data_IF_136439084325
#
_entry.id   IF_136439084325
#
_cell.length_a   1.000
_cell.length_b   1.000
_cell.length_c   1.000
_cell.angle_alpha   90.00
_cell.angle_beta   90.00
_cell.angle_gamma   90.00
#
_symmetry.space_group_name_H-M   'P 1'
#
loop_
_entity.id
_entity.type
_entity.pdbx_description
1 polymer ?
#
# COMPACT_ATOMS: atom_id res chain seq x y z
N UNK A 1 -0.09 -12.53 -20.51
CA UNK A 1 -1.42 -12.66 -19.85
C UNK A 1 -2.47 -12.41 -20.44
N UNK A 2 -2.99 -13.66 -20.35
CA UNK A 2 -4.38 -13.69 -21.49
C UNK A 2 -5.69 -12.50 -21.21
N UNK A 3 -5.56 -11.71 -20.21
CA UNK A 3 -6.52 -10.48 -20.03
C UNK A 3 -6.05 -9.75 -20.77
N UNK A 4 -4.40 -9.35 -20.83
CA UNK A 4 -4.24 -8.00 -21.86
C UNK A 4 -4.51 -8.40 -22.93
N UNK A 5 -4.68 -9.15 -23.70
CA UNK A 5 -4.99 -9.03 -25.39
C UNK A 5 -6.59 -9.33 -25.80
N UNK A 6 -7.32 -9.18 -24.31
CA UNK A 6 -8.93 -8.96 -24.61
C UNK A 6 -9.63 -7.50 -24.24
N UNK A 7 -10.57 -7.16 -24.96
CA UNK A 7 -10.86 -5.67 -24.39
C UNK A 7 -11.91 -6.33 -23.33
N UNK A 8 -12.63 -7.02 -23.44
CA UNK A 8 -13.84 -7.24 -22.51
C UNK A 8 -13.40 -7.63 -20.71
N UNK A 9 -12.20 -8.80 -21.06
CA UNK A 9 -11.48 -8.67 -19.55
C UNK A 9 -11.15 -8.00 -19.49
N UNK A 10 -10.39 -7.03 -19.93
CA UNK A 10 -9.49 -5.25 -19.47
C UNK A 10 -10.58 -4.78 -18.95
N UNK A 11 -12.29 -4.65 -19.10
CA UNK A 11 -13.04 -4.01 -18.53
C UNK A 11 -13.57 -4.45 -17.34
N UNK A 12 -14.04 -5.93 -17.44
CA UNK A 12 -14.08 -6.87 -16.19
C UNK A 12 -13.12 -6.69 -15.26
N UNK A 13 -11.82 -6.60 -15.36
CA UNK A 13 -10.91 -6.73 -14.17
C UNK A 13 -10.49 -5.45 -13.58
N UNK A 14 -10.65 -4.29 -15.08
CA UNK A 14 -10.36 -2.78 -14.04
C UNK A 14 -11.40 -2.30 -13.48
N UNK A 15 -12.86 -2.80 -13.53
CA UNK A 15 -13.98 -2.14 -12.67
C UNK A 15 -15.88 -2.88 -13.38
N UNK A 16 -16.10 -3.72 -14.31
CA UNK A 16 -17.41 -4.20 -14.55
C UNK A 16 -17.79 -5.40 -13.94
N UNK A 17 -16.56 -5.87 -13.56
CA UNK A 17 -17.09 -7.68 -12.45
C UNK A 17 -17.62 -7.38 -11.32
N UNK A 18 -16.99 -5.44 -10.66
CA UNK A 18 -17.45 -5.48 -9.44
C UNK A 18 -19.03 -5.49 -9.17
N UNK A 19 -19.53 -4.38 -10.01
CA UNK A 19 -20.97 -4.06 -10.50
C UNK A 19 -22.28 -5.14 -10.86
N UNK A 20 -21.29 -6.11 -11.90
CA UNK A 20 -22.27 -7.04 -12.28
C UNK A 20 -22.62 -8.51 -11.61
N UNK A 21 -21.39 -8.71 -10.62
CA UNK A 21 -21.64 -9.81 -9.46
C UNK A 21 -22.15 -9.29 -8.50
N UNK A 22 -22.17 -8.04 -8.18
CA UNK A 22 -22.83 -7.22 -6.52
C UNK A 22 -24.42 -7.34 -6.87
N UNK A 23 -24.61 -7.06 -8.27
CA UNK A 23 -26.60 -7.06 -8.32
C UNK A 23 -26.53 -8.34 -8.82
N UNK A 24 -25.85 -9.51 -9.41
CA UNK A 24 -26.50 -10.76 -8.88
C UNK A 24 -26.52 -11.05 -7.89
N UNK A 25 -25.76 -10.62 -7.23
CA UNK A 25 -25.78 -11.47 -5.70
C UNK A 25 -26.63 -10.69 -5.07
N UNK A 26 -27.51 -9.70 -4.82
CA UNK A 26 -28.51 -9.04 -4.34
C UNK A 26 -29.60 -9.88 -4.74
N UNK A 27 -29.77 -9.60 -5.98
CA UNK A 27 -30.99 -10.48 -6.73
C UNK A 27 -31.35 -11.85 -6.38
N UNK A 28 -30.27 -12.62 -6.51
CA UNK A 28 -29.88 -13.98 -5.21
C UNK A 28 -30.16 -13.89 -3.75
N UNK A 29 -30.04 -13.12 -3.36
CA UNK A 29 -29.99 -12.56 -1.72
C UNK A 29 -31.54 -12.25 -1.83
N UNK A 30 -32.00 -11.59 -2.50
CA UNK A 30 -33.78 -11.15 -2.11
C UNK A 30 -34.20 -12.32 -2.46
N UNK A 31 -34.03 -13.25 -3.65
CA UNK A 31 -35.08 -14.81 -4.23
C UNK A 31 -35.15 -15.83 -2.52
N UNK A 32 -33.84 -15.87 -2.40
CA UNK A 32 -33.55 -16.84 -1.24
C UNK A 32 -34.17 -16.20 0.14
N UNK A 33 -33.88 -14.98 0.36
CA UNK A 33 -34.08 -14.47 2.03
C UNK A 33 -35.63 -13.46 1.94
N UNK A 34 -36.24 -13.29 0.60
CA UNK A 34 -36.95 -12.42 0.39
C UNK A 34 -37.42 -11.18 1.15
N UNK A 35 -35.88 -10.62 0.95
CA UNK A 35 -35.69 -9.59 1.74
C UNK A 35 -33.99 -8.99 1.06
N UNK A 36 -33.87 -7.95 0.43
CA UNK A 36 -32.51 -7.07 0.41
C UNK A 36 -31.90 -7.27 1.65
N UNK A 37 -30.62 -7.22 1.16
CA UNK A 37 -29.43 -6.60 2.48
C UNK A 37 -29.99 -5.49 3.48
N UNK A 38 -29.86 -5.03 4.17
CA UNK A 38 -30.10 -4.21 4.77
C UNK A 38 -28.63 -3.34 5.11
N UNK A 39 -27.52 -3.93 5.10
CA UNK A 39 -26.17 -3.55 4.89
C UNK A 39 -25.62 -4.09 3.73
N UNK A 40 -24.68 -3.37 2.90
CA UNK A 40 -23.38 -4.06 2.14
C UNK A 40 -22.12 -3.56 2.35
N UNK A 41 -21.22 -4.55 2.30
CA UNK A 41 -19.87 -4.04 2.53
C UNK A 41 -19.16 -4.82 1.81
N UNK A 42 -17.97 -3.80 1.46
CA UNK A 42 -17.05 -4.29 0.66
C UNK A 42 -15.65 -4.25 1.10
N UNK A 43 -14.86 -5.59 1.31
CA UNK A 43 -13.53 -5.41 2.19
C UNK A 43 -12.49 -6.41 0.91
N UNK A 44 -10.92 -5.17 1.46
CA UNK A 44 -10.44 -6.20 0.10
C UNK A 44 -8.91 -5.80 0.84
N UNK A 45 -7.51 -6.28 0.17
CA UNK A 45 -6.71 -5.72 0.57
C UNK A 45 -5.79 -6.05 -0.78
N UNK A 46 -4.99 -5.16 -1.26
CA UNK A 46 -3.93 -5.28 -2.81
C UNK A 46 -4.91 -4.71 -3.61
N UNK A 47 -5.27 -5.22 -4.58
CA UNK A 47 -5.77 -5.26 -5.79
C UNK A 47 -7.06 -5.37 -5.19
N UNK A 48 -7.73 -5.40 -4.54
CA UNK A 48 -9.21 -5.48 -3.53
C UNK A 48 -9.36 -4.55 -2.75
N UNK A 49 -8.05 -3.92 -2.56
CA UNK A 49 -8.38 -2.72 -1.95
C UNK A 49 -8.87 -1.28 -2.68
N UNK A 50 -7.97 -1.42 -4.17
CA UNK A 50 -8.22 -1.35 -5.52
C UNK A 50 -10.04 -0.82 -5.97
N UNK A 51 -10.10 -2.60 -5.72
CA UNK A 51 -11.58 -2.73 -6.02
C UNK A 51 -12.42 -2.32 -5.07
N UNK A 52 -12.62 -1.92 -3.64
CA UNK A 52 -12.89 -1.29 -2.17
C UNK A 52 -13.13 0.02 -2.81
N UNK A 53 -11.95 0.44 -3.30
CA UNK A 53 -11.93 1.89 -3.35
C UNK A 53 -12.91 2.23 -5.30
N UNK A 54 -12.79 1.26 -6.05
CA UNK A 54 -13.25 1.33 -7.52
C UNK A 54 -15.17 0.84 -6.84
N UNK A 55 -15.30 0.18 -6.30
CA UNK A 55 -16.89 -0.10 -5.40
C UNK A 55 -17.02 1.27 -5.16
N UNK A 56 -16.87 2.71 -3.71
CA UNK A 56 -17.08 3.34 -3.39
C UNK A 56 -16.86 4.83 -4.59
N UNK A 57 -16.42 4.25 -5.65
CA UNK A 57 -15.70 5.90 -6.99
C UNK A 57 -16.56 5.85 -8.08
N UNK A 58 -16.96 4.14 -8.43
CA UNK A 58 -17.87 4.28 -8.86
C UNK A 58 -19.35 2.90 -8.96
N UNK A 59 -19.43 2.08 -8.25
CA UNK A 59 -20.70 2.04 -7.46
C UNK A 59 -21.42 2.63 -6.14
N UNK A 60 -21.31 3.81 -6.27
CA UNK A 60 -21.47 4.15 -4.45
C UNK A 60 -23.19 4.00 -3.96
N UNK A 61 -23.99 3.37 -4.88
CA UNK A 61 -25.19 3.15 -4.47
C UNK A 61 -25.34 1.85 -3.90
N UNK A 62 -24.00 0.92 -4.48
CA UNK A 62 -24.06 -0.59 -4.03
C UNK A 62 -23.50 -1.30 -2.55
N UNK A 63 -22.99 -0.38 -1.64
CA UNK A 63 -22.26 -0.40 -1.13
C UNK A 63 -22.58 0.63 -0.10
N UNK A 64 -22.99 0.07 2.13
CA UNK A 64 -22.40 1.05 2.43
C UNK A 64 -21.68 1.47 3.42
N UNK A 65 -20.20 0.52 3.34
CA UNK A 65 -19.25 0.75 3.61
C UNK A 65 -18.53 0.17 3.02
N UNK A 66 -17.14 0.85 2.78
CA UNK A 66 -15.68 -0.47 2.31
C UNK A 66 -14.56 -0.25 3.12
N UNK A 67 -13.95 -1.19 3.38
CA UNK A 67 -12.59 -1.35 3.94
C UNK A 67 -11.60 -1.48 2.81
N UNK A 68 -10.66 -0.94 2.64
CA UNK A 68 -9.22 -0.55 1.53
C UNK A 68 -8.11 -0.70 2.44
N UNK A 69 -7.78 -1.83 2.05
CA UNK A 69 -6.22 -2.48 2.92
C UNK A 69 -5.36 -2.21 1.60
N UNK A 70 -4.35 -1.86 2.08
CA UNK A 70 -2.91 -1.33 1.14
C UNK A 70 -3.06 -1.56 -0.36
N UNK A 71 -4.28 -0.61 -0.70
CA UNK A 71 -4.77 0.01 -1.50
C UNK A 71 -4.03 0.06 -2.96
N UNK A 72 -4.21 -0.95 -3.93
CA UNK A 72 -3.50 -0.97 -5.24
C UNK A 72 -4.31 0.36 -6.77
N UNK A 73 -4.72 1.78 -5.66
CA UNK A 73 -5.46 2.78 -6.26
C UNK A 73 -5.15 3.25 -7.44
N UNK A 74 -3.28 3.55 -7.73
CA UNK A 74 -2.92 4.08 -8.45
C UNK A 74 -1.94 2.88 -9.31
N UNK A 75 -2.21 1.54 -9.31
CA UNK A 75 -1.86 0.78 -9.72
C UNK A 75 -0.86 0.27 -11.53
N UNK A 76 -1.28 1.51 -11.74
CA UNK A 76 -0.21 2.02 -12.77
C UNK A 76 0.52 2.31 -12.83
N UNK A 77 0.44 3.17 -11.67
CA UNK A 77 1.62 3.72 -11.27
C UNK A 77 2.67 2.88 -10.35
N UNK A 78 2.48 2.70 -9.56
CA UNK A 78 2.95 1.63 -9.09
C UNK A 78 3.86 0.21 -9.74
N UNK A 79 3.32 0.32 -11.14
CA UNK A 79 3.59 -0.78 -11.79
C UNK A 79 4.85 -0.56 -12.39
N UNK A 80 4.78 0.98 -12.68
CA UNK A 80 5.95 1.99 -13.25
C UNK A 80 7.01 1.79 -12.45
N UNK A 81 6.45 1.96 -11.29
CA UNK A 81 7.80 2.08 -10.31
C UNK A 81 8.38 1.00 -9.75
N UNK A 82 7.49 -0.16 -9.89
CA UNK A 82 8.50 -1.95 -9.50
C UNK A 82 9.11 -1.93 -10.99
N UNK A 83 8.49 -1.12 -12.16
CA UNK A 83 9.69 -1.58 -13.25
C UNK A 83 10.65 -0.97 -13.51
N UNK A 84 10.86 -0.08 -12.85
CA UNK A 84 12.00 1.38 -13.05
C UNK A 84 13.53 0.56 -11.67
N UNK A 85 12.58 0.01 -10.53
CA UNK A 85 12.97 -0.42 -9.46
C UNK A 85 13.87 -1.87 -9.91
N UNK A 86 13.18 -2.75 -10.33
CA UNK A 86 13.35 -4.14 -11.44
C UNK A 86 14.63 -3.67 -12.14
N UNK A 87 14.49 -2.62 -12.90
CA UNK A 87 15.83 -2.55 -14.02
C UNK A 87 16.69 -2.36 -13.27
N UNK A 88 16.62 -1.01 -11.86
CA UNK A 88 18.30 -0.82 -11.64
C UNK A 88 18.49 -1.93 -10.98
N UNK A 89 18.02 -2.83 -10.15
CA UNK A 89 18.25 -4.07 -9.50
C UNK A 89 19.20 -4.82 -10.77
N UNK A 90 18.81 -5.16 -11.84
CA UNK A 90 18.77 -6.40 -12.70
C UNK A 90 20.25 -5.54 -13.19
N UNK A 91 20.83 -4.08 -13.39
CA UNK A 91 21.61 -3.76 -13.65
C UNK A 91 23.09 -3.67 -12.71
N UNK A 92 22.32 -3.69 -11.73
CA UNK A 92 23.64 -3.78 -10.47
C UNK A 92 23.63 -5.26 -9.92
N UNK A 93 23.06 -6.25 -10.86
CA UNK A 93 23.47 -7.77 -10.12
C UNK A 93 24.63 -8.13 -10.64
N UNK A 94 25.87 -8.75 -10.49
CA UNK A 94 26.96 -9.02 -10.88
C UNK A 94 26.97 -10.11 -11.88
N UNK A 95 28.16 -9.75 -13.19
CA UNK A 95 27.85 -10.38 -14.40
C UNK A 95 27.85 -11.92 -14.06
N UNK A 96 28.05 -13.01 -13.06
CA UNK A 96 27.92 -13.91 -13.30
C UNK A 96 26.10 -14.12 -12.62
N UNK A 97 25.69 -12.99 -12.61
CA UNK A 97 23.95 -13.07 -12.54
C UNK A 97 23.44 -14.34 -11.40
N UNK A 98 24.50 -14.36 -10.36
CA UNK A 98 23.24 -15.38 -9.17
C UNK A 98 22.63 -14.95 -8.01
N UNK A 99 23.17 -13.43 -8.01
CA UNK A 99 22.26 -12.98 -6.52
C UNK A 99 22.55 -11.39 -6.89
N UNK A 100 21.89 -10.64 -6.15
CA UNK A 100 21.25 -9.42 -5.72
C UNK A 100 22.78 -8.53 -5.10
N UNK A 101 22.84 -7.36 -5.54
CA UNK A 101 24.05 -6.73 -5.13
C UNK A 101 23.98 -6.34 -3.73
N UNK A 102 22.66 -6.14 -2.99
CA UNK A 102 22.29 -5.97 -1.54
C UNK A 102 21.78 -7.45 -1.25
N UNK A 103 22.27 -8.04 -0.09
CA UNK A 103 21.77 -9.06 0.27
C UNK A 103 21.38 -9.43 1.98
N UNK A 104 21.06 -10.22 2.79
CA UNK A 104 20.76 -10.11 4.20
C UNK A 104 21.22 -9.28 5.17
N UNK A 105 22.76 -9.43 5.11
CA UNK A 105 23.24 -8.25 5.91
C UNK A 105 23.06 -7.22 6.20
N UNK A 106 22.94 -6.55 4.43
CA UNK A 106 22.77 -5.27 3.87
C UNK A 106 21.60 -4.83 4.24
N UNK A 107 20.57 -5.79 4.50
CA UNK A 107 18.89 -5.52 4.67
C UNK A 107 19.36 -4.84 6.69
N UNK A 108 19.84 -5.93 7.34
CA UNK A 108 20.01 -5.80 8.43
C UNK A 108 20.52 -4.46 9.16
N UNK A 109 21.84 -4.20 8.55
CA UNK A 109 22.56 -2.68 8.89
C UNK A 109 21.09 -1.76 8.27
N UNK A 110 20.52 -1.74 7.54
CA UNK A 110 20.09 -0.65 7.02
C UNK A 110 18.53 -0.46 8.17
N UNK A 111 18.53 -1.65 8.29
CA UNK A 111 16.97 -1.51 9.11
C UNK A 111 17.81 -1.04 10.81
N UNK A 112 18.61 -1.28 11.35
CA UNK A 112 19.31 -1.02 12.50
C UNK A 112 19.55 -0.04 12.37
N UNK A 113 19.91 0.84 11.22
CA UNK A 113 19.96 2.29 11.13
C UNK A 113 18.86 3.23 10.91
N UNK A 114 17.87 2.25 10.55
CA UNK A 114 16.61 3.03 10.46
C UNK A 114 15.98 3.19 12.03
N UNK A 115 15.87 2.08 12.79
CA UNK A 115 16.11 1.73 13.82
C UNK A 115 16.45 3.00 15.14
N UNK A 116 17.90 3.31 15.03
CA UNK A 116 18.61 3.85 15.59
C UNK A 116 17.92 5.58 15.26
N UNK A 117 17.77 6.07 13.89
CA UNK A 117 17.14 6.84 13.65
C UNK A 117 15.73 7.71 14.21
N UNK A 118 15.09 6.72 14.26
CA UNK A 118 13.16 6.84 14.15
C UNK A 118 12.92 6.02 15.07
N UNK A 119 13.17 5.51 15.86
CA UNK A 119 12.26 4.23 16.88
C UNK A 119 11.83 4.97 17.99
N UNK A 120 12.52 5.82 18.81
CA UNK A 120 12.32 6.56 19.33
C UNK A 120 11.61 8.10 19.40
N UNK A 121 11.52 8.53 17.90
CA UNK A 121 10.92 9.79 17.99
C UNK A 121 9.10 9.74 18.06
N UNK A 122 8.39 8.31 18.61
CA UNK A 122 7.36 8.26 18.98
C UNK A 122 7.14 8.09 20.40
N UNK A 123 8.22 8.79 20.94
CA UNK A 123 8.57 8.81 22.65
C UNK A 123 8.94 7.31 23.16
N UNK A 124 9.11 6.17 22.54
CA UNK A 124 9.47 4.52 23.04
C UNK A 124 10.78 4.02 21.92
N UNK A 125 11.36 3.23 22.64
CA UNK A 125 12.34 2.51 21.58
C UNK A 125 11.70 1.35 21.84
N UNK A 126 10.82 0.87 20.54
CA UNK A 126 10.22 -0.71 21.03
C UNK A 126 10.55 -1.50 19.21
N UNK A 127 11.25 -0.74 18.40
CA UNK A 127 11.01 -1.18 17.15
C UNK A 127 9.90 -1.14 16.06
N UNK A 128 9.07 -0.02 16.80
CA UNK A 128 8.00 0.28 15.80
C UNK A 128 8.02 1.90 15.58
N UNK A 129 8.20 2.14 14.05
CA UNK A 129 8.31 3.43 14.02
C UNK A 129 6.93 4.08 14.02
N UNK A 130 6.01 4.65 14.91
CA UNK A 130 4.79 5.13 14.84
C UNK A 130 4.70 6.61 14.28
N UNK A 131 5.82 7.54 14.45
CA UNK A 131 6.35 8.62 14.02
C UNK A 131 6.96 8.54 12.54
N UNK A 132 6.31 7.20 11.82
CA UNK A 132 6.86 7.43 10.33
C UNK A 132 7.30 8.17 9.55
N UNK A 133 5.99 9.63 9.44
CA UNK A 133 6.70 10.41 8.96
C UNK A 133 7.64 11.32 9.18
N UNK A 134 8.31 10.99 10.79
CA UNK A 134 9.09 11.95 11.53
C UNK A 134 10.21 11.31 10.51
N UNK A 135 10.58 9.93 10.59
CA UNK A 135 11.74 9.36 10.24
C UNK A 135 12.41 10.10 9.15
N UNK A 136 13.31 10.71 9.45
CA UNK A 136 14.57 11.42 9.10
C UNK A 136 15.77 10.65 8.57
N UNK A 137 15.48 9.57 8.66
CA UNK A 137 17.10 8.66 8.40
C UNK A 137 17.33 8.81 7.07
N UNK A 138 18.09 8.42 6.73
CA UNK A 138 19.28 8.90 5.03
C UNK A 138 20.22 7.37 4.98
N UNK A 139 20.43 7.18 3.71
CA UNK A 139 21.26 5.82 3.62
C UNK A 139 22.53 5.72 3.67
N UNK A 140 23.03 6.99 3.37
CA UNK A 140 24.38 7.79 3.81
C UNK A 140 24.47 7.94 5.27
N UNK A 141 23.76 8.00 5.85
CA UNK A 141 24.34 7.41 7.68
C UNK A 141 24.86 6.24 7.93
N UNK A 142 24.65 5.30 6.89
CA UNK A 142 24.96 3.66 7.24
C UNK A 142 25.85 3.99 5.97
N UNK A 143 26.78 4.86 5.11
CA UNK A 143 27.63 4.15 4.02
C UNK A 143 28.58 3.68 4.53
N UNK A 144 29.20 3.85 5.54
CA UNK A 144 30.84 3.51 6.20
C UNK A 144 30.44 1.31 6.16
N UNK A 145 29.53 1.28 6.21
CA UNK A 145 28.84 -0.11 6.51
C UNK A 145 28.43 -1.25 5.45
N UNK A 146 27.59 0.06 4.76
CA UNK A 146 26.85 -0.85 3.53
C UNK A 146 27.85 -0.43 2.16
N UNK A 147 28.38 0.60 2.58
CA UNK A 147 29.45 1.03 0.90
C UNK A 147 28.12 1.56 -0.16
N UNK A 148 29.02 2.77 -0.84
CA UNK A 148 28.29 3.72 -1.65
C UNK A 148 27.30 3.36 -2.44
N UNK A 149 28.22 2.14 -3.39
CA UNK A 149 27.36 1.43 -4.27
C UNK A 149 26.07 0.90 -4.07
N UNK A 150 25.75 0.11 -2.48
CA UNK A 150 24.40 0.11 -2.02
C UNK A 150 23.54 0.81 -1.51
N UNK A 151 24.23 1.85 -1.12
CA UNK A 151 23.84 3.41 -0.95
C UNK A 151 22.71 4.00 -1.61
N UNK A 152 23.72 4.21 -3.03
CA UNK A 152 22.60 4.39 -4.36
C UNK A 152 21.65 3.96 -4.89
N UNK A 153 21.77 2.66 -4.87
CA UNK A 153 21.01 1.52 -5.05
C UNK A 153 19.49 1.29 -4.30
N UNK A 154 19.72 2.01 -2.71
CA UNK A 154 19.11 1.99 -1.74
C UNK A 154 18.16 3.14 -2.02
N UNK A 155 18.93 4.11 -2.10
CA UNK A 155 18.10 5.60 -2.39
C UNK A 155 17.23 4.93 -3.36
N UNK A 156 17.44 4.39 -4.66
CA UNK A 156 16.73 4.24 -5.67
C UNK A 156 15.88 3.67 -5.32
N UNK A 157 15.58 3.09 -4.59
CA UNK A 157 14.24 1.61 -4.41
C UNK A 157 13.57 2.48 -3.63
N UNK A 158 13.86 3.36 -2.79
CA UNK A 158 12.74 4.64 -1.75
C UNK A 158 12.73 5.54 -2.26
N UNK A 159 13.38 6.20 -3.25
CA UNK A 159 12.96 7.32 -3.90
C UNK A 159 11.82 7.32 -4.87
N UNK A 160 11.54 6.24 -4.90
CA UNK A 160 10.49 6.12 -6.54
C UNK A 160 10.94 6.10 -7.59
N UNK A 161 10.75 6.12 -8.60
CA UNK A 161 10.83 6.42 -10.08
C UNK A 161 10.77 7.36 -10.81
N UNK A 162 11.40 8.01 -11.31
CA UNK A 162 12.02 9.26 -11.83
C UNK A 162 12.15 9.31 -13.44
N UNK A 163 11.60 10.05 -14.15
CA UNK A 163 12.23 10.23 -15.59
C UNK A 163 13.51 10.91 -15.60
N UNK A 164 14.02 11.11 -16.70
CA UNK A 164 15.17 12.03 -16.65
C UNK A 164 15.17 13.54 -16.31
N UNK A 165 14.62 14.14 -16.05
CA UNK A 165 14.17 15.04 -15.69
C UNK A 165 14.16 15.46 -14.09
N UNK A 166 14.22 14.38 -13.76
CA UNK A 166 13.55 14.21 -12.08
C UNK A 166 12.59 14.04 -11.37
N UNK A 167 11.55 14.33 -12.76
CA UNK A 167 10.26 14.22 -12.33
C UNK A 167 9.42 13.10 -11.34
N UNK A 168 8.80 13.27 -10.80
CA UNK A 168 8.59 11.87 -10.03
C UNK A 168 7.73 11.39 -11.41
N UNK A 169 7.56 9.90 -11.11
CA UNK A 169 6.43 9.29 -11.37
C UNK A 169 5.69 8.78 -10.70
N UNK A 170 5.66 8.01 -9.84
CA UNK A 170 4.98 7.69 -8.42
C UNK A 170 5.13 8.18 -7.41
N UNK A 171 5.43 7.88 -6.19
CA UNK A 171 5.92 8.26 -4.54
C UNK A 171 7.24 7.71 -4.29
N UNK A 172 7.87 8.50 -3.30
CA UNK A 172 8.63 7.90 -2.33
C UNK A 172 8.34 6.15 -2.04
N UNK A 173 9.58 5.59 -0.94
CA UNK A 173 8.61 4.86 -0.06
C UNK A 173 9.00 4.99 1.67
N UNK A 174 8.19 5.27 2.68
CA UNK A 174 9.29 5.96 3.89
C UNK A 174 9.96 4.57 4.40
N UNK A 175 11.01 4.98 5.07
CA UNK A 175 11.72 3.97 5.70
C UNK A 175 11.30 3.41 6.97
N UNK A 176 11.43 2.21 6.63
CA UNK A 176 10.59 1.13 8.12
C UNK A 176 11.35 0.37 8.80
N UNK A 177 11.30 -0.62 9.76
CA UNK A 177 11.22 -1.54 10.24
C UNK A 177 11.45 -3.10 10.10
N UNK A 178 11.11 -3.21 9.19
CA UNK A 178 10.68 -4.65 8.31
C UNK A 178 11.68 -5.22 6.88
N UNK A 179 12.29 -4.27 7.03
CA UNK A 179 13.80 -4.53 5.91
C UNK A 179 13.79 -6.38 5.58
N UNK A 180 14.09 -6.70 6.74
CA UNK A 180 14.34 -7.96 7.03
C UNK A 180 13.44 -9.13 7.22
N UNK A 181 12.06 -8.95 7.01
CA UNK A 181 11.14 -9.65 6.71
C UNK A 181 10.92 -10.46 5.15
N UNK A 182 10.75 -11.58 5.27
CA UNK A 182 10.81 -12.33 4.11
C UNK A 182 9.64 -12.11 2.99
N UNK A 183 8.37 -11.64 3.78
CA UNK A 183 7.46 -11.31 3.17
C UNK A 183 7.83 -9.68 2.17
N UNK A 184 8.54 -8.65 2.84
CA UNK A 184 9.37 -7.69 2.44
C UNK A 184 10.03 -7.61 1.23
N UNK A 185 11.43 -8.09 1.75
CA UNK A 185 12.81 -8.61 1.03
C UNK A 185 12.62 -9.30 -0.48
N UNK A 186 11.71 -10.81 -0.48
CA UNK A 186 11.74 -11.43 -1.34
C UNK A 186 10.64 -10.27 -2.39
N UNK A 187 9.97 -9.72 -2.22
CA UNK A 187 9.06 -8.87 -3.14
C UNK A 187 9.77 -7.89 -4.12
N UNK A 188 11.20 -7.49 -3.92
CA UNK A 188 11.75 -6.27 -4.17
C UNK A 188 13.29 -7.47 -4.69
N UNK A 189 13.91 -8.38 -3.81
CA UNK A 189 15.31 -9.16 -4.22
C UNK A 189 14.71 -10.64 -4.47
N UNK A 190 13.58 -11.35 -4.73
CA UNK A 190 13.53 -12.52 -4.76
C UNK A 190 13.70 -13.50 -3.83
N UNK A 191 13.69 -14.86 -3.97
CA UNK A 191 13.82 -15.97 -3.16
C UNK A 191 15.23 -15.86 -3.45
N UNK A 192 16.23 -16.61 -2.58
CA UNK A 192 17.53 -16.49 -2.40
C UNK A 192 17.93 -15.04 -2.85
N UNK A 193 17.84 -13.64 -3.19
CA UNK A 193 18.28 -12.45 -3.26
C UNK A 193 18.35 -12.94 -5.22
N UNK A 194 17.68 -14.00 -5.82
CA UNK A 194 17.38 -14.09 -7.45
C UNK A 194 16.76 -12.86 -7.68
N UNK A 195 17.15 -11.76 -8.31
CA UNK A 195 16.02 -10.93 -8.44
C UNK A 195 15.04 -11.40 -9.67
N UNK A 196 15.55 -12.24 -10.66
CA UNK A 196 14.14 -12.84 -11.31
C UNK A 196 12.94 -13.24 -10.84
N UNK A 197 13.37 -13.80 -9.66
CA UNK A 197 12.34 -14.24 -8.79
C UNK A 197 11.35 -13.28 -8.15
N UNK A 198 11.55 -12.16 -7.99
CA UNK A 198 11.22 -11.12 -7.34
C UNK A 198 9.48 -11.33 -7.83
N UNK A 199 8.46 -10.38 -6.86
CA UNK A 199 7.63 -10.13 -6.97
C UNK A 199 7.48 -9.00 -8.52
N UNK A 200 8.11 -8.08 -8.39
CA UNK A 200 8.43 -6.93 -9.14
C UNK A 200 9.03 -7.54 -10.43
N UNK A 201 9.68 -8.28 -10.80
CA UNK A 201 9.95 -9.08 -11.74
C UNK A 201 8.59 -10.17 -12.47
N UNK A 202 8.25 -11.26 -11.86
CA UNK A 202 7.06 -11.82 -12.10
C UNK A 202 5.71 -11.47 -12.31
N UNK A 203 5.15 -9.88 -11.71
CA UNK A 203 4.10 -9.95 -11.35
C UNK A 203 3.80 -8.59 -11.93
N UNK A 204 4.72 -7.21 -11.62
CA UNK A 204 4.13 -5.83 -11.49
C UNK A 204 5.17 -5.45 -13.11
N UNK A 205 6.23 -6.09 -13.74
CA UNK A 205 6.39 -5.70 -15.01
C UNK A 205 5.84 -6.46 -15.81
N UNK A 206 5.37 -7.88 -15.97
CA UNK A 206 4.35 -8.24 -17.04
C UNK A 206 3.13 -7.30 -17.14
N UNK A 207 2.49 -6.41 -15.51
CA UNK A 207 1.48 -5.75 -15.57
C UNK A 207 1.84 -4.17 -16.22
N UNK A 208 3.11 -3.83 -16.49
CA UNK A 208 3.23 -2.61 -16.57
C UNK A 208 3.14 -3.00 -18.49
N UNK A 209 3.93 -3.94 -19.42
CA UNK A 209 4.35 -3.74 -20.56
C UNK A 209 3.50 -4.80 -21.28
N UNK A 210 2.21 -5.54 -20.52
CA UNK A 210 1.55 -6.50 -21.32
C UNK A 210 0.11 -5.81 -20.78
N UNK A 211 -0.54 -5.28 -20.12
CA UNK A 211 -1.55 -4.85 -19.20
C UNK A 211 -2.15 -3.37 -19.56
N UNK A 212 -1.06 -2.65 -18.82
CA UNK A 212 -0.80 -0.88 -19.18
C UNK A 212 -0.69 -0.40 -20.32
N UNK A 213 0.54 -0.95 -20.89
CA UNK A 213 1.06 0.07 -21.91
C UNK A 213 0.35 -0.86 -22.77
N UNK A 214 -0.11 0.19 -24.13
CA UNK A 214 -0.70 0.28 -25.43
C UNK A 214 -0.23 0.66 -26.48
N UNK A 215 0.45 0.50 -27.24
CA UNK A 215 0.75 -0.76 -27.60
C UNK A 215 1.65 -2.02 -26.58
N UNK A 216 1.70 -3.08 -26.08
CA UNK A 216 2.34 -4.12 -25.73
C UNK A 216 3.84 -3.22 -26.02
N UNK A 217 4.37 -3.39 -24.69
CA UNK A 217 5.91 -3.79 -24.74
C UNK A 217 6.41 -5.00 -24.69
N UNK A 218 7.40 -5.32 -25.79
CA UNK A 218 8.04 -6.70 -26.39
C UNK A 218 9.05 -7.00 -24.53
N UNK A 219 9.64 -6.14 -23.71
CA UNK A 219 10.25 -6.28 -22.82
C UNK A 219 10.77 -5.14 -22.10
N UNK A 220 11.24 -5.02 -20.40
CA UNK A 220 11.18 -4.29 -19.60
C UNK A 220 12.82 -3.27 -20.26
N UNK A 221 13.34 -4.40 -20.76
CA UNK A 221 14.66 -2.89 -21.47
C UNK A 221 14.56 -1.92 -21.97
N UNK A 222 13.77 -1.98 -22.97
CA UNK A 222 13.00 -0.61 -23.64
C UNK A 222 12.53 0.11 -23.41
N UNK A 223 11.34 -0.14 -22.22
CA UNK A 223 11.00 0.68 -21.70
C UNK A 223 11.17 2.32 -21.62
N UNK A 224 10.77 3.24 -22.18
CA UNK A 224 11.48 4.81 -21.96
C UNK A 224 10.60 5.21 -20.94
N UNK A 225 11.05 5.76 -19.72
CA UNK A 225 10.65 6.49 -18.73
C UNK A 225 9.96 7.72 -19.15
N UNK A 226 10.44 8.35 -20.10
CA UNK A 226 10.25 9.53 -20.37
C UNK A 226 8.88 9.79 -21.54
N UNK A 227 8.97 8.56 -22.16
CA UNK A 227 7.91 8.81 -23.47
C UNK A 227 7.05 7.41 -23.20
N UNK A 228 7.47 6.32 -22.89
CA UNK A 228 6.35 5.16 -22.66
C UNK A 228 5.25 5.32 -21.73
N UNK A 229 5.62 6.36 -20.58
CA UNK A 229 4.87 6.76 -19.44
C UNK A 229 3.50 6.94 -19.96
N UNK A 230 3.13 7.22 -21.03
CA UNK A 230 2.22 8.34 -22.13
C UNK A 230 1.16 7.07 -22.48
N UNK A 231 1.87 5.63 -22.55
CA UNK A 231 1.36 4.70 -23.38
C UNK A 231 0.43 3.54 -22.36
N UNK A 232 0.37 4.24 -20.88
CA UNK A 232 -0.13 3.49 -19.85
C UNK A 232 -1.21 4.15 -19.84
N UNK A 233 -1.50 5.25 -20.61
CA UNK A 233 -2.79 6.82 -19.76
C UNK A 233 -4.14 6.08 -20.17
N UNK A 234 -4.31 5.04 -21.39
CA UNK A 234 -6.21 4.76 -21.41
C UNK A 234 -6.03 3.52 -20.45
N UNK A 235 -5.48 2.85 -20.20
CA UNK A 235 -5.26 1.61 -19.34
C UNK A 235 -6.02 1.91 -17.72
N UNK A 236 -4.75 3.06 -17.58
CA UNK A 236 -4.77 3.79 -16.62
C UNK A 236 -6.14 4.40 -15.77
N UNK A 237 -6.93 5.27 -17.29
CA UNK A 237 -8.02 5.69 -16.70
C UNK A 237 -9.28 4.81 -16.47
N UNK A 238 -9.37 3.54 -17.01
CA UNK A 238 -9.75 2.47 -16.63
C UNK A 238 -9.90 1.61 -15.29
N UNK A 239 -8.82 1.50 -14.54
CA UNK A 239 -7.91 0.26 -13.76
C UNK A 239 -7.87 1.44 -12.28
N UNK A 240 -7.23 2.75 -12.80
CA UNK A 240 -6.75 3.12 -11.32
C UNK A 240 -8.15 3.92 -10.80
N UNK A 241 -7.96 3.42 -9.92
CA UNK A 241 -9.11 4.14 -8.32
C UNK A 241 -8.79 5.25 -7.57
N UNK A 242 -8.07 6.47 -8.36
CA UNK A 242 -7.23 7.27 -7.88
C UNK A 242 -8.52 8.90 -7.78
N UNK A 243 -9.70 8.70 -7.92
CA UNK A 243 -10.45 9.93 -8.24
C UNK A 243 -10.58 10.41 -6.38
N UNK A 244 -10.63 11.66 -6.26
CA UNK A 244 -10.52 12.13 -4.98
C UNK A 244 -12.35 12.24 -4.67
N UNK A 245 -12.97 12.32 -5.81
CA UNK A 245 -14.65 12.51 -5.71
C UNK A 245 -15.47 11.17 -5.34
N UNK A 246 -16.06 11.42 -3.81
CA UNK A 246 -17.19 10.68 -3.54
C UNK A 246 -18.49 11.11 -2.97
N UNK A 247 -18.64 11.84 -3.58
CA UNK A 247 -19.99 12.68 -3.24
C UNK A 247 -21.37 11.82 -3.19
N UNK A 248 -21.96 10.99 -3.92
CA UNK A 248 -22.76 10.27 -3.88
C UNK A 248 -22.74 9.15 -2.94
N UNK A 249 -21.12 8.66 -2.66
CA UNK A 249 -20.82 7.61 -1.73
C UNK A 249 -20.92 8.55 -0.74
N UNK A 250 -20.57 9.50 -0.20
CA UNK A 250 -20.77 10.46 1.24
C UNK A 250 -22.38 10.30 1.11
N UNK A 251 -23.17 10.88 0.68
CA UNK A 251 -24.77 11.43 0.51
C UNK A 251 -25.34 9.73 1.11
N UNK A 252 -25.18 9.08 0.30
CA UNK A 252 -25.66 7.68 0.66
C UNK A 252 -25.57 7.56 2.26
N UNK A 253 -24.51 8.10 2.92
CA UNK A 253 -24.15 7.32 4.28
C UNK A 253 -23.04 6.65 4.12
N UNK A 254 -22.25 6.66 2.92
CA UNK A 254 -21.01 5.78 3.17
C UNK A 254 -20.21 5.91 4.19
N UNK A 255 -19.41 4.60 4.02
CA UNK A 255 -18.27 4.53 5.42
C UNK A 255 -16.76 3.98 5.00
N UNK A 256 -15.51 4.80 5.02
CA UNK A 256 -14.43 4.60 4.02
C UNK A 256 -13.50 3.73 5.06
N UNK A 257 -12.79 2.97 5.43
CA UNK A 257 -12.06 2.58 6.51
C UNK A 257 -10.61 2.21 5.20
N UNK A 258 -9.97 2.89 5.71
CA UNK A 258 -8.26 2.35 4.68
C UNK A 258 -7.93 2.08 5.49
N UNK A 259 -6.55 1.17 5.76
CA UNK A 259 -5.69 0.80 6.12
C UNK A 259 -4.29 1.18 5.09
N UNK A 260 -3.17 1.00 5.46
CA UNK A 260 -1.85 1.05 4.46
C UNK A 260 -0.55 0.34 5.64
N UNK A 261 -0.15 -0.62 5.19
CA UNK A 261 1.48 -0.61 6.07
C UNK A 261 2.37 0.06 4.94
N UNK A 262 2.91 0.97 6.17
CA UNK A 262 4.41 1.76 6.54
C UNK A 262 5.23 0.90 5.46
N UNK A 263 5.35 -0.74 6.12
CA UNK A 263 6.59 -1.37 4.67
C UNK A 263 5.58 -2.12 3.86
N UNK A 264 5.00 -1.57 2.75
CA UNK A 264 4.05 -2.40 2.10
C UNK A 264 5.25 -2.07 0.61
N UNK A 265 5.83 -2.81 -0.07
CA UNK A 265 7.02 -2.86 -0.94
C UNK A 265 6.98 -2.73 -2.14
N UNK A 266 5.24 -2.50 -2.56
CA UNK A 266 4.29 -2.17 -3.72
C UNK A 266 3.97 -1.20 -3.55
N UNK A 267 2.91 -0.46 -2.73
CA UNK A 267 1.65 0.45 -2.47
C UNK A 267 2.39 1.44 -1.21
N UNK A 268 3.05 2.53 -2.40
CA UNK A 268 3.48 3.61 -0.67
C UNK A 268 2.62 4.37 -0.10
N UNK A 269 2.85 4.22 1.35
CA UNK A 269 2.50 4.41 2.47
C UNK A 269 2.02 6.54 2.07
N UNK A 270 3.30 6.57 1.77
CA UNK A 270 3.44 8.34 1.19
C UNK A 270 2.32 8.57 0.18
N UNK A 271 1.93 7.62 -0.60
CA UNK A 271 1.32 8.12 -2.39
C UNK A 271 -0.29 7.44 -1.61
N UNK A 272 -0.64 6.88 -0.48
CA UNK A 272 -2.17 6.55 -0.08
C UNK A 272 -2.26 7.85 1.08
N UNK A 273 -1.10 8.22 1.85
CA UNK A 273 -1.73 9.59 2.84
C UNK A 273 -1.99 10.65 1.87
N UNK A 274 -0.97 10.83 0.88
CA UNK A 274 -1.52 12.03 -0.60
C UNK A 274 -2.75 12.38 -1.28
N UNK A 275 -3.14 10.96 -1.25
CA UNK A 275 -4.49 10.59 -1.79
C UNK A 275 -5.39 11.06 -1.19
N UNK A 276 -5.11 10.32 0.33
CA UNK A 276 -6.35 10.63 1.22
C UNK A 276 -6.29 11.94 1.67
N UNK A 277 -4.99 13.49 2.18
CA UNK A 277 -5.15 14.22 2.23
C UNK A 277 -6.16 15.56 0.74
N UNK A 278 -5.28 14.87 -0.29
CA UNK A 278 -6.61 15.35 -1.23
C UNK A 278 -7.74 15.09 -1.67
N UNK A 279 -8.15 14.21 -1.24
CA UNK A 279 -9.33 13.68 -0.90
C UNK A 279 -10.33 14.61 -0.48
N UNK A 280 -9.80 14.83 1.09
CA UNK A 280 -9.85 15.90 2.43
C UNK A 280 -10.31 17.08 1.97
N UNK A 281 -9.16 18.14 1.07
CA UNK A 281 -9.42 19.08 0.60
C UNK A 281 -10.32 19.13 -0.22
N UNK A 282 -10.33 18.13 -1.15
CA UNK A 282 -11.43 18.42 -2.35
C UNK A 282 -13.22 17.87 -1.94
N UNK A 283 -13.46 17.45 -0.85
CA UNK A 283 -14.45 16.64 -0.40
C UNK A 283 -15.37 18.02 0.66
N UNK A 284 -14.00 18.08 1.30
CA UNK A 284 -14.57 19.03 2.56
C UNK A 284 -15.17 18.12 3.76
N UNK A 285 -14.45 18.02 4.78
CA UNK A 285 -14.56 17.37 5.58
C UNK A 285 -15.12 15.67 5.81
N UNK A 286 -13.91 15.12 4.77
CA UNK A 286 -13.92 13.93 4.70
C UNK A 286 -13.84 12.76 5.72
N UNK A 287 -12.97 13.19 6.48
CA UNK A 287 -12.90 12.52 7.65
C UNK A 287 -14.18 12.04 8.26
N UNK A 288 -15.36 12.71 8.06
CA UNK A 288 -17.14 12.63 8.06
C UNK A 288 -17.33 11.45 7.48
N UNK A 289 -16.43 10.63 6.98
CA UNK A 289 -17.12 9.43 5.92
C UNK A 289 -15.82 8.71 5.87
N UNK A 290 -14.88 8.84 5.84
CA UNK A 290 -13.50 8.51 4.97
C UNK A 290 -12.33 8.52 6.25
N UNK A 291 -11.93 7.62 6.78
CA UNK A 291 -10.26 7.52 7.95
C UNK A 291 -9.09 6.90 7.21
N UNK A 292 -8.13 7.33 7.11
CA UNK A 292 -6.69 6.45 7.13
C UNK A 292 -6.25 6.43 8.17
N UNK A 293 -5.79 4.57 8.18
CA UNK A 293 -4.78 4.08 9.35
C UNK A 293 -3.39 3.68 8.44
N UNK A 294 -2.60 4.48 9.10
CA UNK A 294 -1.28 3.57 8.48
C UNK A 294 -0.66 3.02 9.82
N UNK A 295 -0.55 1.43 9.31
CA UNK A 295 -0.27 0.59 10.10
C UNK A 295 1.86 0.59 10.25
N UNK A 296 2.07 0.87 10.85
CA UNK A 296 3.79 1.14 11.41
C UNK A 296 4.13 -0.72 10.69
N UNK A 297 5.16 -0.88 10.01
CA UNK A 297 6.15 -2.36 10.05
C UNK A 297 4.92 -2.92 9.20
N UNK A 298 4.06 -2.96 8.75
CA UNK A 298 2.92 -3.82 8.27
C UNK A 298 3.45 -3.69 6.73
N UNK A 299 4.04 -4.73 6.23
CA UNK A 299 4.26 -5.35 5.03
C UNK A 299 3.01 -5.61 3.96
N UNK A 300 2.86 -6.15 2.66
CA UNK A 300 1.87 -6.04 2.10
C UNK A 300 0.70 -6.82 2.48
N UNK A 301 -0.43 -6.23 3.47
CA UNK A 301 -1.79 -6.93 3.67
C UNK A 301 -1.39 -7.75 5.21
N UNK A 302 -0.35 -8.21 5.11
CA UNK A 302 0.02 -9.07 5.99
C UNK A 302 1.55 -8.83 6.27
N UNK A 303 2.44 -9.51 7.49
CA UNK A 303 3.94 -9.74 7.95
C UNK A 303 4.33 -8.45 7.63
N UNK A 304 5.73 -8.59 7.73
CA UNK A 304 6.73 -7.33 8.40
C UNK A 304 6.42 -7.08 9.87
N UNK A 305 7.70 -6.41 10.59
CA UNK A 305 7.42 -5.78 12.05
C UNK A 305 6.66 -4.98 12.01
N UNK A 306 5.55 -5.80 12.51
CA UNK A 306 4.51 -4.70 12.61
C UNK A 306 3.18 -5.39 14.01
N UNK A 307 2.39 -4.59 14.23
CA UNK A 307 0.96 -4.95 15.09
C UNK A 307 -0.13 -5.31 14.04
N UNK A 308 0.26 -7.26 13.65
CA UNK A 308 -0.70 -7.32 12.60
C UNK A 308 -2.10 -7.60 12.31
N UNK A 309 -2.43 -7.96 14.40
CA UNK A 309 -3.54 -8.48 14.44
C UNK A 309 -5.18 -6.74 14.87
N UNK A 310 -5.67 -6.84 13.98
CA UNK A 310 -6.46 -5.60 14.05
C UNK A 310 -7.97 -6.26 13.17
N UNK A 311 -9.32 -5.33 13.51
CA UNK A 311 -10.40 -5.54 12.81
C UNK A 311 -11.02 -4.67 12.02
N UNK A 312 -10.96 -4.08 10.90
CA UNK A 312 -11.12 -3.10 10.49
C UNK A 312 -12.68 -3.09 9.65
N UNK A 313 -13.30 -4.76 9.35
CA UNK A 313 -14.55 -4.93 9.39
C UNK A 313 -15.47 -4.27 10.97
N UNK A 314 -15.10 -5.00 11.60
CA UNK A 314 -15.99 -4.48 12.58
C UNK A 314 -15.86 -2.75 13.10
N UNK A 315 -15.25 -2.59 12.54
CA UNK A 315 -14.43 -1.05 12.68
C UNK A 315 -15.55 -0.27 12.13
N UNK A 316 -15.65 -0.55 10.67
CA UNK A 316 -16.27 -0.13 9.48
C UNK A 316 -17.76 -0.35 9.98
N UNK A 317 -18.35 -1.30 10.21
CA UNK A 317 -19.73 -2.16 10.87
C UNK A 317 -20.22 -1.06 11.94
N UNK A 318 -19.43 -0.93 13.17
CA UNK A 318 -19.82 -0.09 14.41
C UNK A 318 -20.22 1.52 13.34
N UNK A 319 -18.92 2.43 12.50
CA UNK A 319 -19.32 2.88 12.18
C UNK A 319 -20.54 3.39 11.58
N UNK A 320 -20.45 2.38 10.20
CA UNK A 320 -21.79 2.86 9.81
C UNK A 320 -23.25 2.60 10.39
N UNK A 321 -23.43 1.54 11.57
CA UNK A 321 -24.56 1.00 11.93
C UNK A 321 -24.58 1.62 13.38
N UNK A 322 -23.66 2.24 13.83
CA UNK A 322 -24.16 2.87 15.35
C UNK A 322 -23.68 4.19 15.45
N UNK A 323 -23.09 4.53 14.37
CA UNK A 323 -22.50 6.15 14.45
C UNK A 323 -21.23 6.30 14.97
N UNK A 324 -20.20 5.24 15.44
CA UNK A 324 -19.21 5.19 16.09
C UNK A 324 -18.25 5.45 15.43
N UNK A 325 -17.46 6.40 15.52
CA UNK A 325 -16.85 6.88 14.47
C UNK A 325 -15.26 6.32 14.56
N UNK A 326 -14.24 6.16 14.32
CA UNK A 326 -13.29 5.41 14.51
C UNK A 326 -12.32 6.14 14.54
N UNK A 327 -11.69 6.56 15.84
CA UNK A 327 -10.54 7.65 16.22
C UNK A 327 -9.34 6.79 16.50
N UNK A 328 -8.99 5.57 16.49
CA UNK A 328 -8.39 4.16 16.42
C UNK A 328 -9.06 2.68 16.05
N UNK A 329 -8.07 2.03 15.68
CA UNK A 329 -7.96 0.42 16.30
C UNK A 329 -7.09 -0.15 16.64
N UNK A 330 -7.74 -1.27 17.51
CA UNK A 330 -6.61 -1.67 18.92
C UNK A 330 -6.30 -2.60 17.93
N UNK A 331 -4.85 -2.79 17.64
CA UNK A 331 -3.83 -3.57 17.01
C UNK A 331 -3.22 -4.48 18.17
N UNK A 332 -2.94 -5.56 17.95
CA UNK A 332 -2.01 -6.58 18.66
C UNK A 332 -1.24 -7.66 17.95
N UNK A 333 0.46 -7.21 18.46
CA UNK A 333 1.35 -8.39 17.77
C UNK A 333 0.99 -9.53 17.30
N UNK A 334 0.64 -10.64 16.31
CA UNK A 334 0.51 -11.86 17.05
C UNK A 334 1.75 -12.82 16.50
N UNK A 335 2.99 -12.36 15.81
CA UNK A 335 4.45 -13.10 15.97
C UNK A 335 4.88 -12.03 16.21
N UNK A 336 5.76 -10.82 15.79
CA UNK A 336 7.01 -9.88 16.20
C UNK A 336 7.37 -9.88 17.54
N UNK A 337 6.02 -9.05 17.49
CA UNK A 337 5.34 -8.53 18.78
C UNK A 337 4.20 -9.33 19.52
N UNK A 338 4.55 -10.31 19.52
CA UNK A 338 3.87 -11.04 20.78
C UNK A 338 3.13 -10.56 21.80
N UNK A 339 1.87 -10.43 21.47
CA UNK A 339 1.16 -10.17 23.01
C UNK A 339 1.76 -8.61 23.53
N UNK A 340 1.92 -7.86 22.56
CA UNK A 340 1.85 -6.28 22.47
C UNK A 340 0.81 -5.54 21.83
N UNK A 341 0.25 -4.65 22.40
CA UNK A 341 -0.72 -3.91 21.78
C UNK A 341 -0.78 -2.44 21.77
N UNK A 342 -1.35 -1.58 20.95
CA UNK A 342 -1.09 -0.04 20.74
C UNK A 342 -2.29 -0.15 19.68
N UNK A 343 -3.07 1.78 20.00
CA UNK A 343 -3.31 2.13 18.82
C UNK A 343 -3.05 2.04 17.69
N UNK A 344 -3.72 1.45 17.04
CA UNK A 344 -3.16 2.33 15.62
C UNK A 344 -4.62 3.55 14.93
N UNK A 345 -3.81 4.51 14.54
CA UNK A 345 -4.53 6.20 15.30
C UNK A 345 -5.25 6.45 13.92
N UNK A 346 -6.42 6.98 13.58
CA UNK A 346 -6.58 7.47 12.61
C UNK A 346 -5.76 8.93 11.95
N UNK A 347 -5.20 8.80 10.86
CA UNK A 347 -4.73 10.26 10.26
C UNK A 347 -4.87 11.15 10.72
N UNK A 348 -4.68 12.63 11.01
CA UNK A 348 -2.94 12.55 11.07
C UNK A 348 -2.37 12.08 12.47
N UNK A 349 -3.00 11.29 13.35
CA UNK A 349 -2.92 11.28 14.42
C UNK A 349 -1.91 10.06 14.51
N UNK A 350 -1.02 9.51 15.52
CA UNK A 350 0.22 8.51 15.25
C UNK A 350 0.08 8.29 16.82
N UNK A 351 0.50 6.75 17.25
CA UNK A 351 0.46 6.45 18.49
C UNK A 351 1.70 6.76 19.65
N UNK A 352 1.43 7.76 20.19
CA UNK A 352 2.48 8.19 21.14
C UNK A 352 2.78 7.56 22.36
N UNK A 353 3.64 7.00 22.69
CA UNK A 353 3.80 6.89 24.43
C UNK A 353 3.78 7.98 25.33
N UNK A 354 2.86 7.48 26.21
CA UNK A 354 2.74 8.58 27.20
C UNK A 354 3.51 8.12 29.10
N UNK A 355 3.87 6.86 28.92
CA UNK A 355 4.08 6.04 29.68
C UNK A 355 3.74 5.12 30.64
N UNK A 356 3.79 4.33 31.74
CA UNK A 356 3.18 2.64 31.43
C UNK A 356 4.09 1.93 31.44
N UNK A 357 2.96 0.19 30.98
CA UNK A 357 3.52 -0.70 30.70
C UNK A 357 3.38 -0.63 28.88
N UNK A 358 4.83 -0.53 28.49
CA UNK A 358 4.79 -0.46 27.08
C UNK A 358 4.64 -1.54 25.91
N UNK A 359 3.66 -2.57 26.72
CA UNK A 359 3.41 -3.57 25.90
C UNK A 359 1.68 -3.36 26.01
N UNK A 360 1.30 -2.55 26.29
CA UNK A 360 -0.30 -2.14 26.93
C UNK A 360 -0.97 -0.95 25.88
N UNK A 361 -1.73 -1.28 25.15
CA UNK A 361 -2.38 0.19 24.68
C UNK A 361 -2.92 1.37 25.25
N UNK A 362 -3.00 1.16 26.69
CA UNK A 362 -3.52 2.21 27.76
C UNK A 362 -2.24 3.14 28.19
N UNK A 363 -1.02 2.79 27.70
CA UNK A 363 0.12 3.60 27.55
C UNK A 363 0.54 4.71 26.44
N UNK A 364 -0.45 4.42 25.15
CA UNK A 364 -0.39 5.19 24.23
C UNK A 364 -1.26 6.52 24.04
N UNK A 365 -1.43 7.04 23.44
CA UNK A 365 -2.41 7.86 22.66
C UNK A 365 -2.22 8.45 21.32
N UNK A 366 -3.65 8.71 20.93
CA UNK A 366 -3.37 9.00 19.44
C UNK A 366 -3.02 10.97 19.29
N UNK A 367 -1.83 11.30 19.41
CA UNK A 367 -1.69 12.73 18.61
C UNK A 367 -0.80 13.26 17.91
#
# INVERSE_FOLDING_TARGET
MRVAGDQQARLDYAYTAIGKVTQQAKTLINALYQKNPRHSYFMGCSNGGREAMIAAQRYPNEFDGVVAGNAAFRLSRASINSSYVQRALVISTPADKSTSLINARDLAVLQMGILKQCDAKDGLKDGIINAWEQCDFRPEMVEKELGKEKVELVKTIFSGARNSRGEALYSAFPYHSSLTDPEWYESWFGKDFATSSSMNATLMVPFLIQYFSQPAIAELSTFNFDTDVAKTLNTRGLTDADSPVLSTFRANGGRMVIFEGTADPFFSAFDQRDWYQDMDRFMGNAQEFARLFTVPGLAHCSGGNALDDFDPLTTLENWREKGEVPDFMLAKGSKVFAGKTQPVCAYPKVAMFKGGDSNKAESFECR
#
